data_IF_351845537964
#
_entry.id   IF_351845537964
#
_cell.length_a   1.000
_cell.length_b   1.000
_cell.length_c   1.000
_cell.angle_alpha   90.00
_cell.angle_beta   90.00
_cell.angle_gamma   90.00
#
_symmetry.space_group_name_H-M   'P 1'
#
loop_
_entity.id
_entity.type
_entity.pdbx_description
1 polymer ?
#
# COMPACT_ATOMS: atom_id res chain seq x y z
N UNK A 1 -0.25 4.79 -12.71
CA UNK A 1 -0.86 3.47 -12.28
C UNK A 1 -1.76 3.78 -11.52
N UNK A 2 -2.63 2.82 -11.77
CA UNK A 2 -4.45 2.77 -11.28
C UNK A 2 -5.18 1.94 -11.19
N UNK A 3 -5.14 1.43 -9.76
CA UNK A 3 -5.58 0.28 -9.16
C UNK A 3 -6.89 0.38 -8.27
N UNK A 4 -7.84 -0.18 -8.85
CA UNK A 4 -9.31 -0.07 -8.70
C UNK A 4 -10.55 -0.99 -8.12
N UNK A 5 -11.06 -1.04 -7.16
CA UNK A 5 -12.17 -2.23 -7.12
C UNK A 5 -11.43 -3.90 -6.42
N UNK A 6 -10.42 -3.56 -5.39
CA UNK A 6 -10.18 -4.17 -5.10
C UNK A 6 -10.55 -4.42 -4.03
N UNK A 7 -10.89 -5.95 -3.38
CA UNK A 7 -11.35 -6.24 -2.05
C UNK A 7 -10.95 -7.22 -1.47
N UNK A 8 -10.41 -7.34 -0.37
CA UNK A 8 -9.89 -8.45 0.73
C UNK A 8 -10.75 -9.09 1.90
N UNK A 9 -11.24 -10.20 1.75
CA UNK A 9 -12.03 -10.48 2.32
C UNK A 9 -11.06 -11.31 3.72
N UNK A 10 -11.84 -11.12 5.17
CA UNK A 10 -11.15 -11.37 7.07
C UNK A 10 -10.92 -13.23 6.23
N UNK A 11 -9.98 -13.58 6.57
CA UNK A 11 -9.81 -15.47 6.67
C UNK A 11 -9.66 -15.73 8.16
N UNK A 12 -10.42 -16.54 8.15
CA UNK A 12 -9.97 -17.20 9.95
C UNK A 12 -9.27 -18.23 9.86
N UNK A 13 -7.95 -18.00 10.75
CA UNK A 13 -7.00 -19.13 10.51
C UNK A 13 -6.46 -18.70 11.89
N UNK A 14 -6.02 -20.10 12.60
CA UNK A 14 -5.28 -19.96 13.85
C UNK A 14 -5.30 -19.30 15.44
N UNK A 15 -7.00 -19.21 15.45
CA UNK A 15 -7.56 -18.48 15.91
C UNK A 15 -7.55 -16.91 15.86
N UNK A 16 -7.54 -16.47 15.27
CA UNK A 16 -7.49 -14.74 14.26
C UNK A 16 -8.42 -14.90 13.12
N UNK A 17 -8.69 -13.96 13.38
CA UNK A 17 -9.41 -13.17 11.83
C UNK A 17 -8.59 -11.89 11.14
N UNK A 18 -8.20 -12.25 9.94
CA UNK A 18 -7.56 -10.98 9.21
C UNK A 18 -7.93 -11.40 7.95
N UNK A 19 -7.10 -9.95 7.11
CA UNK A 19 -7.61 -10.23 5.37
C UNK A 19 -5.94 -10.10 5.17
N UNK A 20 -5.23 -9.33 5.83
CA UNK A 20 -3.83 -9.36 4.93
C UNK A 20 -2.89 -8.72 6.91
N UNK A 21 -1.84 -8.83 5.86
CA UNK A 21 -0.99 -8.29 7.54
C UNK A 21 -0.57 -6.70 7.64
N UNK A 22 -0.51 -6.10 6.35
CA UNK A 22 -1.02 -4.77 6.25
C UNK A 22 -1.59 -4.86 4.74
N UNK A 23 -2.65 -3.41 4.35
CA UNK A 23 -3.63 -3.07 3.33
C UNK A 23 -2.56 -3.21 1.80
N UNK A 24 -1.35 -2.33 2.22
CA UNK A 24 -0.73 -2.23 1.01
C UNK A 24 0.85 -2.22 1.33
N UNK A 25 1.48 -2.57 0.50
CA UNK A 25 2.70 -1.82 0.37
C UNK A 25 3.06 -1.36 -1.40
N UNK A 26 3.93 0.52 -1.00
CA UNK A 26 4.35 0.92 -2.17
C UNK A 26 6.27 0.97 -1.81
N UNK A 27 6.56 0.07 -2.39
CA UNK A 27 8.12 -0.24 -2.54
C UNK A 27 8.59 0.65 -3.31
N UNK A 28 9.10 2.02 -3.56
CA UNK A 28 9.88 2.70 -5.02
C UNK A 28 11.28 1.92 -4.91
N UNK A 29 11.93 1.85 -6.09
CA UNK A 29 13.18 1.60 -6.49
C UNK A 29 14.27 2.17 -5.21
N UNK A 30 15.07 1.16 -4.84
CA UNK A 30 16.06 2.28 -3.95
C UNK A 30 17.49 2.04 -5.01
N UNK A 31 18.34 2.96 -5.06
CA UNK A 31 19.76 3.28 -5.22
C UNK A 31 20.64 1.92 -4.74
N UNK A 32 20.42 1.76 -3.35
CA UNK A 32 21.10 0.56 -2.96
C UNK A 32 21.09 -0.61 -2.88
N UNK A 33 19.57 -0.93 -4.01
CA UNK A 33 19.10 -2.53 -4.64
C UNK A 33 19.93 -2.86 -5.80
N UNK A 34 20.70 -1.86 -6.53
CA UNK A 34 21.23 -2.16 -7.28
C UNK A 34 22.45 -2.55 -7.76
N UNK A 35 22.39 -4.25 -8.13
CA UNK A 35 23.68 -5.00 -7.91
C UNK A 35 24.64 -5.39 -8.88
N UNK A 36 24.38 -3.93 -9.91
CA UNK A 36 25.75 -3.85 -11.06
C UNK A 36 26.55 -2.76 -10.72
N UNK A 37 27.84 -2.75 -11.90
CA UNK A 37 28.19 -0.99 -11.67
C UNK A 37 27.63 -0.25 -11.89
N UNK A 38 28.17 0.86 -11.29
CA UNK A 38 27.28 2.22 -11.08
C UNK A 38 26.17 2.32 -9.91
N UNK A 39 26.11 3.52 -9.36
CA UNK A 39 24.55 3.72 -8.69
C UNK A 39 23.82 4.17 -10.02
N UNK A 40 22.63 4.24 -10.80
CA UNK A 40 21.78 4.38 -11.20
C UNK A 40 20.95 5.81 -10.32
N UNK A 41 20.74 6.17 -11.12
CA UNK A 41 19.87 7.66 -10.42
C UNK A 41 18.31 7.38 -10.38
N UNK A 42 17.75 6.73 -9.45
CA UNK A 42 16.20 6.01 -9.22
C UNK A 42 15.31 7.07 -8.97
N UNK A 43 13.96 7.05 -9.73
CA UNK A 43 12.77 7.77 -8.95
C UNK A 43 12.29 7.49 -8.97
N UNK A 44 11.28 7.79 -7.47
CA UNK A 44 10.55 7.27 -6.83
C UNK A 44 8.99 7.10 -8.02
N UNK A 45 8.25 6.00 -7.23
CA UNK A 45 7.13 5.77 -8.13
C UNK A 45 6.12 6.83 -7.99
N UNK A 46 5.77 7.24 -8.90
CA UNK A 46 4.30 8.56 -9.46
C UNK A 46 3.36 8.17 -9.63
N UNK A 47 2.19 9.16 -9.71
CA UNK A 47 0.50 8.94 -10.13
C UNK A 47 0.22 7.75 -9.68
N UNK A 48 0.34 7.23 -8.30
CA UNK A 48 -0.59 6.24 -8.53
C UNK A 48 -2.04 6.42 -7.72
N UNK A 49 -2.91 6.17 -8.51
CA UNK A 49 -3.89 6.39 -7.45
C UNK A 49 -4.59 4.99 -6.96
N UNK A 50 -5.08 4.98 -5.54
CA UNK A 50 -5.99 3.90 -5.41
C UNK A 50 -7.60 4.40 -5.45
N UNK A 51 -8.36 3.41 -5.85
CA UNK A 51 -9.83 4.02 -5.45
C UNK A 51 -10.72 2.47 -5.38
N UNK A 52 -11.73 2.97 -4.34
CA UNK A 52 -13.05 2.18 -4.50
C UNK A 52 -12.63 0.63 -4.09
N UNK A 53 -11.41 0.67 -3.08
CA UNK A 53 -11.24 -0.98 -2.81
C UNK A 53 -11.75 -0.72 -1.12
N UNK A 54 -11.74 -2.19 -0.45
CA UNK A 54 -12.07 -2.52 1.03
C UNK A 54 -10.78 -3.98 0.88
N UNK A 55 -10.07 -3.10 2.12
CA UNK A 55 -9.01 -4.15 2.20
C UNK A 55 -9.20 -5.04 3.90
N UNK A 56 -10.19 -4.95 4.24
CA UNK A 56 -10.86 -5.65 5.36
C UNK A 56 -10.18 -5.17 6.65
N UNK A 57 -9.90 -6.10 7.08
CA UNK A 57 -9.40 -6.04 8.37
C UNK A 57 -7.79 -6.70 8.72
N UNK A 58 -6.36 -5.41 8.61
CA UNK A 58 -5.05 -6.10 8.43
C UNK A 58 -5.10 -6.67 9.91
N UNK A 59 -4.20 -7.68 10.25
CA UNK A 59 -3.32 -7.92 11.44
C UNK A 59 -2.87 -6.83 12.05
N UNK A 60 -2.00 -6.21 11.43
CA UNK A 60 -0.88 -4.72 12.07
C UNK A 60 -2.08 -3.42 11.83
N UNK A 61 -3.17 -3.22 12.36
CA UNK A 61 -3.75 -1.73 12.23
C UNK A 61 -2.68 -0.89 12.57
N UNK A 62 -1.77 -0.89 14.00
CA UNK A 62 -1.06 0.00 13.97
C UNK A 62 -0.11 0.73 12.56
N UNK A 63 0.08 -0.18 11.26
CA UNK A 63 0.91 0.28 10.86
C UNK A 63 -0.21 -0.11 9.63
N UNK A 64 -1.26 0.65 9.03
CA UNK A 64 -2.22 0.23 7.97
C UNK A 64 -1.57 -0.27 6.54
N UNK A 65 -0.75 0.55 6.19
CA UNK A 65 0.16 0.23 5.18
C UNK A 65 1.62 1.12 5.20
N UNK A 66 1.96 0.82 4.35
CA UNK A 66 3.62 1.14 3.92
C UNK A 66 3.91 1.58 2.98
N UNK A 67 4.68 3.20 2.79
CA UNK A 67 4.57 3.58 1.39
C UNK A 67 6.60 4.02 1.40
N UNK A 68 7.23 3.78 0.85
CA UNK A 68 8.46 4.75 0.71
C UNK A 68 9.13 5.00 -1.21
N UNK A 69 9.60 5.91 -1.13
CA UNK A 69 10.16 6.50 -2.82
C UNK A 69 8.94 6.50 -3.70
N UNK A 70 7.83 6.99 -3.03
CA UNK A 70 6.45 7.31 -3.73
C UNK A 70 6.22 8.72 -3.62
N UNK A 71 6.23 9.10 -4.70
CA UNK A 71 5.53 10.19 -5.14
C UNK A 71 4.07 10.76 -5.50
N UNK A 72 3.09 11.62 -4.50
CA UNK A 72 1.20 11.87 -5.31
C UNK A 72 0.95 10.63 -5.33
N UNK A 73 0.65 9.30 -4.15
CA UNK A 73 -0.14 8.58 -3.95
C UNK A 73 -1.48 9.21 -3.69
N UNK A 74 -2.43 9.53 -4.63
CA UNK A 74 -4.05 9.41 -4.10
C UNK A 74 -4.83 7.96 -3.85
N UNK A 75 -5.70 8.52 -2.83
CA UNK A 75 -6.75 7.11 -2.17
C UNK A 75 -8.08 7.92 -2.48
N UNK A 76 -8.70 7.65 -3.01
CA UNK A 76 -10.19 7.67 -3.02
C UNK A 76 -11.17 6.73 -2.33
N UNK A 77 -12.11 6.57 -1.37
CA UNK A 77 -13.24 5.84 -1.37
C UNK A 77 -12.40 4.55 -0.90
N UNK A 78 -11.07 4.53 0.35
CA UNK A 78 -10.28 3.28 0.77
C UNK A 78 -10.79 2.73 1.86
N UNK A 79 -11.50 1.73 1.99
CA UNK A 79 -11.93 0.95 3.41
C UNK A 79 -10.73 0.16 4.11
N UNK A 80 -10.47 0.20 5.21
CA UNK A 80 -9.77 -0.21 5.96
C UNK A 80 -9.78 -0.30 7.43
N UNK A 81 -10.23 -1.54 7.87
CA UNK A 81 -10.68 -2.04 9.16
C UNK A 81 -12.06 -0.98 9.78
N UNK A 82 -12.80 -1.27 8.61
CA UNK A 82 -13.77 -0.50 8.48
C UNK A 82 -13.90 1.16 8.33
N UNK A 83 -12.76 1.59 8.45
CA UNK A 83 -12.69 3.10 8.41
C UNK A 83 -12.67 3.39 6.55
N UNK A 84 -13.44 4.37 6.43
CA UNK A 84 -12.84 5.23 4.98
C UNK A 84 -11.82 5.99 5.23
N UNK A 85 -10.71 6.23 3.86
CA UNK A 85 -9.95 6.54 3.70
C UNK A 85 -9.89 7.94 2.32
N UNK A 86 -10.07 8.69 2.22
CA UNK A 86 -9.55 9.85 0.98
C UNK A 86 -8.29 10.93 1.79
N UNK A 87 -6.87 10.10 1.10
CA UNK A 87 -5.64 10.59 1.50
C UNK A 87 -5.15 11.18 0.16
N UNK A 88 -4.08 12.11 0.36
CA UNK A 88 -2.96 12.08 -0.72
C UNK A 88 -1.40 11.95 0.62
N UNK A 89 -1.07 11.07 -0.14
CA UNK A 89 0.45 10.16 0.82
C UNK A 89 1.52 10.74 -0.10
N UNK A 90 3.27 11.32 0.16
CA UNK A 90 4.10 10.73 -0.53
C UNK A 90 5.28 10.51 0.78
N UNK A 91 6.36 9.93 0.39
CA UNK A 91 7.51 9.11 1.61
C UNK A 91 8.80 8.83 0.65
#
# INVERSE_FOLDING_TARGET
MHIFGVKAGNVTAGGGSASCYQAFVLLGPLASSYNGPDRPAVSSIANVTLGDCDFGTPANAARRWFIHSVAGLRQSNITIGGKTYDLSLSA
#
